data_IF_687036591438
#
_entry.id   IF_687036591438
#
_cell.length_a   1.000
_cell.length_b   1.000
_cell.length_c   1.000
_cell.angle_alpha   90.00
_cell.angle_beta   90.00
_cell.angle_gamma   90.00
#
_symmetry.space_group_name_H-M   'P 1'
#
loop_
_entity.id
_entity.type
_entity.pdbx_description
1 polymer ?
#
# COMPACT_ATOMS: atom_id res chain seq x y z
N UNK A 1 -0.59 2.28 33.78
CA UNK A 1 -0.07 2.14 32.29
C UNK A 1 -1.41 3.20 31.63
N UNK A 2 -0.99 3.52 29.98
CA UNK A 2 -1.76 4.31 29.47
C UNK A 2 -2.37 3.36 28.83
N UNK A 3 -2.56 2.60 28.51
CA UNK A 3 -3.04 2.17 27.17
C UNK A 3 -4.09 0.68 28.20
N UNK A 4 -5.15 0.79 27.80
CA UNK A 4 -6.72 0.37 28.48
C UNK A 4 -7.37 -0.79 27.17
N UNK A 5 -7.10 -0.79 26.35
CA UNK A 5 -7.31 -1.95 25.49
C UNK A 5 -7.99 -3.10 25.92
N UNK A 6 -7.08 -3.76 26.87
CA UNK A 6 -7.09 -5.12 27.39
C UNK A 6 -8.36 -5.22 28.51
N UNK A 7 -8.56 -4.03 29.02
CA UNK A 7 -9.51 -4.02 29.99
C UNK A 7 -10.94 -3.52 29.05
N UNK A 8 -11.22 -2.65 28.39
CA UNK A 8 -12.41 -2.75 27.58
C UNK A 8 -12.82 -3.81 26.92
N UNK A 9 -11.91 -4.40 26.07
CA UNK A 9 -12.21 -6.14 26.02
C UNK A 9 -10.71 -6.35 25.94
N UNK A 10 -11.49 -7.81 27.53
CA UNK A 10 -10.77 -8.65 28.16
C UNK A 10 -9.87 -9.94 26.88
N UNK A 11 -9.17 -10.28 26.94
CA UNK A 11 -8.04 -11.23 26.63
C UNK A 11 -8.71 -12.55 27.09
N UNK A 12 -8.57 -14.01 26.31
CA UNK A 12 -9.48 -15.32 26.10
C UNK A 12 -8.17 -16.29 26.06
N UNK A 13 -8.58 -17.22 26.86
CA UNK A 13 -7.73 -18.45 26.95
C UNK A 13 -6.26 -18.33 27.37
N UNK A 14 -5.35 -19.42 27.50
CA UNK A 14 -4.70 -19.70 28.38
C UNK A 14 -3.51 -19.11 28.20
N UNK A 15 -3.19 -18.73 26.54
CA UNK A 15 -1.32 -18.59 26.23
C UNK A 15 -2.73 -16.87 25.53
N UNK A 16 -1.95 -16.04 26.05
CA UNK A 16 -3.27 -14.47 25.27
C UNK A 16 -2.10 -13.56 25.20
N UNK A 17 -2.56 -12.40 24.75
CA UNK A 17 -1.74 -10.97 24.34
C UNK A 17 -1.37 -10.62 25.82
N UNK A 18 -0.06 -9.75 26.27
CA UNK A 18 0.00 -8.48 26.88
C UNK A 18 -0.61 -7.33 26.77
N UNK A 19 -0.36 -6.75 28.35
CA UNK A 19 -0.59 -5.50 27.43
C UNK A 19 0.43 -4.33 26.51
N UNK A 20 1.91 -4.71 27.44
CA UNK A 20 3.21 -4.89 26.54
C UNK A 20 2.87 -4.68 24.49
N UNK A 21 2.04 -5.91 24.42
CA UNK A 21 1.84 -6.76 23.14
C UNK A 21 0.90 -5.27 22.35
N UNK A 22 -0.47 -5.08 22.91
CA UNK A 22 -1.14 -4.26 22.37
C UNK A 22 -0.48 -2.53 22.29
N UNK A 23 0.46 -2.18 23.05
CA UNK A 23 1.38 -1.03 23.12
C UNK A 23 2.17 -0.97 21.61
N UNK A 24 2.54 -2.33 21.56
CA UNK A 24 3.47 -2.26 20.06
C UNK A 24 2.39 -2.25 19.06
N UNK A 25 1.42 -2.89 19.19
CA UNK A 25 0.42 -3.47 17.89
C UNK A 25 -0.03 -1.66 17.58
N UNK A 26 -0.38 -1.04 18.81
CA UNK A 26 -0.99 0.63 18.33
C UNK A 26 0.23 1.32 17.57
N UNK A 27 2.01 1.00 18.13
CA UNK A 27 2.66 1.51 17.80
C UNK A 27 3.07 0.88 16.04
N UNK A 28 2.69 -0.01 15.83
CA UNK A 28 2.72 -0.25 14.40
C UNK A 28 1.24 0.21 13.82
N UNK A 29 0.14 0.17 14.37
CA UNK A 29 -1.01 0.74 13.89
C UNK A 29 -0.37 2.43 13.50
N UNK A 30 -0.13 3.21 14.42
CA UNK A 30 0.31 4.59 13.99
C UNK A 30 1.64 4.40 12.76
N UNK A 31 2.59 3.54 12.92
CA UNK A 31 3.45 3.55 11.53
C UNK A 31 2.61 3.66 10.26
N UNK A 32 1.59 2.53 10.26
CA UNK A 32 0.78 2.13 9.00
C UNK A 32 -0.25 3.47 8.90
N UNK A 33 -0.50 4.11 9.83
CA UNK A 33 -1.62 5.14 9.51
C UNK A 33 -0.58 6.29 9.17
N UNK A 34 0.39 6.83 9.54
CA UNK A 34 1.23 8.26 9.05
C UNK A 34 1.55 7.50 7.25
N UNK A 35 2.35 6.20 7.34
CA UNK A 35 2.70 5.90 6.19
C UNK A 35 1.33 6.36 4.76
N UNK A 36 0.16 5.91 5.55
CA UNK A 36 -0.93 5.86 4.56
C UNK A 36 -1.36 7.02 4.51
N UNK A 37 -1.15 8.29 5.12
CA UNK A 37 -1.41 9.93 5.21
C UNK A 37 -0.08 10.56 4.35
N UNK A 38 1.06 9.93 4.40
CA UNK A 38 2.19 10.02 3.15
C UNK A 38 1.93 9.69 1.86
N UNK A 39 1.41 8.48 1.77
CA UNK A 39 1.10 8.27 0.57
C UNK A 39 0.10 8.27 -0.14
N UNK A 40 -1.41 9.42 0.81
CA UNK A 40 -2.24 10.23 0.08
C UNK A 40 -1.79 11.29 -0.47
N UNK A 41 -1.02 12.10 0.45
CA UNK A 41 -0.46 13.06 0.20
C UNK A 41 0.45 13.70 -0.47
N UNK A 42 1.93 12.41 -0.96
CA UNK A 42 2.23 12.33 -2.07
C UNK A 42 1.32 12.20 -3.48
N UNK A 43 0.31 11.61 -4.02
CA UNK A 43 -0.47 10.95 -4.91
C UNK A 43 -1.25 12.28 -4.84
N UNK A 44 -1.93 13.29 -4.02
CA UNK A 44 -2.36 14.26 -3.89
C UNK A 44 -2.37 15.76 -4.80
N UNK A 45 -0.67 15.76 -4.78
CA UNK A 45 0.35 17.06 -4.88
C UNK A 45 0.90 16.03 -6.06
N UNK A 46 1.04 14.94 -6.47
CA UNK A 46 1.88 14.78 -7.64
C UNK A 46 1.26 14.99 -9.36
N UNK A 47 1.55 15.47 -9.72
CA UNK A 47 1.12 15.63 -11.21
C UNK A 47 1.62 14.65 -11.55
N UNK A 48 1.11 13.16 -11.45
CA UNK A 48 1.25 11.56 -12.12
C UNK A 48 0.88 11.68 -13.50
N UNK A 49 1.05 11.49 -14.54
CA UNK A 49 0.74 10.71 -15.55
C UNK A 49 -0.38 9.88 -15.57
N UNK A 50 0.30 8.63 -14.73
CA UNK A 50 -0.72 7.08 -13.92
C UNK A 50 -0.63 7.00 -12.92
N UNK A 51 -1.61 7.16 -12.01
CA UNK A 51 -1.96 6.72 -10.85
C UNK A 51 -2.22 5.86 -10.26
N UNK A 52 -1.89 4.30 -11.10
CA UNK A 52 -2.11 3.29 -10.72
C UNK A 52 -1.37 3.14 -9.71
N UNK A 53 0.22 3.22 -10.18
CA UNK A 53 0.76 2.16 -8.94
C UNK A 53 1.09 2.98 -7.60
N UNK A 54 0.92 4.25 -7.60
CA UNK A 54 0.24 4.96 -6.46
C UNK A 54 -0.86 4.07 -5.34
N UNK A 55 -2.14 3.72 -6.36
CA UNK A 55 -3.02 3.03 -5.64
C UNK A 55 -2.85 1.83 -4.49
N UNK A 56 -1.37 0.73 -5.12
CA UNK A 56 -1.25 -0.49 -4.74
C UNK A 56 -0.51 0.00 -2.82
N UNK A 57 0.30 1.13 -2.69
CA UNK A 57 0.57 1.21 -1.50
C UNK A 57 -0.55 2.03 -0.74
N UNK A 58 -1.53 2.43 -1.16
CA UNK A 58 -2.76 3.47 -0.58
C UNK A 58 -3.70 2.17 0.11
N UNK A 59 -4.24 1.41 -0.81
CA UNK A 59 -4.80 0.09 -0.47
C UNK A 59 -4.18 -0.90 0.37
N UNK A 60 -2.68 -1.10 0.17
CA UNK A 60 -2.26 -1.91 1.71
C UNK A 60 -1.98 -1.27 2.52
N UNK A 61 -2.27 -0.33 2.68
CA UNK A 61 -1.67 0.39 4.10
C UNK A 61 -3.11 0.58 4.68
N UNK A 62 -4.32 1.03 3.88
CA UNK A 62 -5.79 0.95 4.44
C UNK A 62 -6.11 -0.31 4.94
N UNK A 63 -5.99 -1.42 4.54
CA UNK A 63 -6.21 -2.39 5.14
C UNK A 63 -5.20 -2.77 6.07
N UNK A 64 -3.72 -2.71 6.00
CA UNK A 64 -2.82 -3.20 6.95
C UNK A 64 -3.82 -1.91 8.85
N UNK A 65 -3.98 -1.05 7.88
CA UNK A 65 -3.93 0.21 9.27
C UNK A 65 -5.06 -0.58 10.08
N UNK A 66 -6.19 -0.92 9.31
CA UNK A 66 -7.89 -1.11 9.64
C UNK A 66 -7.26 -2.75 10.42
N UNK A 67 -6.78 -3.35 10.28
CA UNK A 67 -6.10 -4.78 11.00
C UNK A 67 -5.40 -4.76 11.74
N UNK A 68 -4.40 -3.65 12.26
CA UNK A 68 -3.85 -3.41 13.05
C UNK A 68 -4.54 -2.56 14.55
N UNK A 69 -5.31 -1.66 13.79
CA UNK A 69 -6.44 -1.02 15.00
C UNK A 69 -7.06 -2.39 15.28
N UNK A 70 -7.44 -3.36 14.85
CA UNK A 70 -8.30 -4.27 15.22
C UNK A 70 -7.61 -5.29 16.45
N UNK A 71 -6.23 -5.41 16.24
CA UNK A 71 -5.39 -6.31 16.65
C UNK A 71 -5.38 -5.65 18.18
N UNK A 72 -4.58 -4.27 17.72
CA UNK A 72 -3.92 -3.36 19.21
C UNK A 72 -5.71 -3.63 19.92
N UNK A 73 -6.61 -3.38 19.23
CA UNK A 73 -8.11 -2.99 20.28
C UNK A 73 -8.39 -4.80 21.14
N UNK A 74 -7.88 -5.38 20.89
CA UNK A 74 -7.65 -7.31 21.43
C UNK A 74 -9.19 -7.64 20.74
N UNK A 75 -9.45 -7.48 19.39
CA UNK A 75 -10.55 -7.55 18.26
C UNK A 75 -10.09 -8.64 17.36
N UNK A 76 -11.21 -9.54 17.00
CA UNK A 76 -10.73 -10.08 15.43
C UNK A 76 -9.48 -11.46 16.24
N UNK A 77 -9.42 -12.21 17.03
CA UNK A 77 -8.96 -13.43 17.70
C UNK A 77 -10.13 -14.71 17.52
N UNK A 78 -9.92 -15.75 17.32
CA UNK A 78 -10.43 -17.03 17.79
C UNK A 78 -9.51 -17.53 18.99
N UNK A 79 -9.77 -18.35 19.72
CA UNK A 79 -9.66 -19.47 20.65
C UNK A 79 -9.19 -20.97 19.91
N UNK A 80 -7.74 -21.20 20.28
CA UNK A 80 -8.05 -22.85 19.31
C UNK A 80 -7.35 -23.42 20.60
N UNK A 81 -8.17 -24.69 20.87
CA UNK A 81 -7.30 -25.86 21.89
C UNK A 81 -6.32 -26.42 21.43
N UNK A 82 -5.12 -26.80 22.19
CA UNK A 82 -4.22 -27.49 22.03
C UNK A 82 -3.66 -28.03 22.81
N UNK A 83 -2.70 -29.07 22.58
CA UNK A 83 -1.98 -29.85 23.71
C UNK A 83 -2.05 -29.30 25.11
N UNK A 84 -1.23 -27.88 24.87
CA UNK A 84 -0.59 -26.88 25.72
C UNK A 84 -1.41 -26.26 26.47
N UNK A 85 -2.93 -26.26 25.99
CA UNK A 85 -4.22 -25.33 26.45
C UNK A 85 -4.66 -24.61 25.42
N UNK A 86 -5.18 -23.50 25.98
CA UNK A 86 -5.54 -22.72 24.76
C UNK A 86 -5.16 -21.88 24.66
N UNK A 87 -4.98 -21.27 23.10
CA UNK A 87 -4.56 -20.31 22.59
C UNK A 87 -5.04 -19.15 21.50
N UNK A 88 -4.66 -17.81 21.95
CA UNK A 88 -5.23 -16.65 20.74
C UNK A 88 -4.73 -16.91 19.49
N UNK A 89 -5.76 -17.12 18.53
CA UNK A 89 -5.12 -17.05 17.12
C UNK A 89 -6.10 -15.97 16.27
N UNK A 90 -4.88 -14.90 15.67
CA UNK A 90 -5.32 -13.39 15.47
C UNK A 90 -6.29 -13.89 14.05
N UNK A 91 -7.02 -14.03 13.69
CA UNK A 91 -7.25 -14.61 12.65
C UNK A 91 -7.61 -13.09 11.60
N UNK A 92 -7.92 -11.98 11.51
CA UNK A 92 -7.70 -11.08 11.01
C UNK A 92 -6.39 -10.34 10.18
N UNK A 93 -5.60 -11.08 10.41
CA UNK A 93 -3.97 -10.85 9.93
C UNK A 93 -4.14 -12.18 8.50
N UNK A 94 -4.80 -13.38 8.66
CA UNK A 94 -5.13 -14.13 7.40
C UNK A 94 -6.10 -13.49 6.51
N UNK A 95 -7.21 -12.71 6.98
CA UNK A 95 -8.02 -11.53 6.44
C UNK A 95 -7.34 -10.74 5.22
N UNK A 96 -6.89 -9.81 6.10
CA UNK A 96 -5.73 -9.25 5.44
C UNK A 96 -4.98 -9.50 4.35
N UNK A 97 -3.78 -10.89 4.44
CA UNK A 97 -3.33 -11.80 3.49
C UNK A 97 -4.00 -12.04 2.12
N UNK A 98 -5.01 -13.09 2.41
CA UNK A 98 -6.13 -13.16 1.65
C UNK A 98 -6.09 -11.99 0.50
N UNK A 99 -6.92 -10.94 1.29
CA UNK A 99 -6.78 -9.41 0.70
C UNK A 99 -5.81 -9.26 -0.23
N UNK A 100 -4.96 -8.84 0.59
CA UNK A 100 -3.43 -8.70 -0.15
C UNK A 100 -3.53 -9.54 -1.52
N UNK A 101 -3.45 -10.71 -1.22
CA UNK A 101 -2.34 -11.72 -2.36
C UNK A 101 -3.90 -11.92 -3.43
N UNK A 102 -5.30 -11.70 -3.14
CA UNK A 102 -6.13 -11.84 -3.86
C UNK A 102 -5.66 -10.38 -4.79
N UNK A 103 -5.42 -9.45 -4.17
CA UNK A 103 -5.51 -8.02 -5.01
C UNK A 103 -3.77 -8.44 -6.07
N UNK A 104 -2.90 -8.43 -5.45
CA UNK A 104 -1.51 -9.06 -6.41
C UNK A 104 -1.82 -9.46 -7.79
N UNK A 105 -2.49 -10.55 -7.53
CA UNK A 105 -2.48 -11.31 -8.54
C UNK A 105 -3.61 -10.62 -9.94
N UNK A 106 -4.17 -9.45 -9.88
CA UNK A 106 -4.97 -8.55 -10.73
C UNK A 106 -4.13 -7.62 -11.52
N UNK A 107 -3.21 -7.70 -11.10
CA UNK A 107 -2.35 -6.50 -12.24
C UNK A 107 -0.63 -6.90 -12.95
N UNK A 108 -0.67 -7.16 -13.73
CA UNK A 108 0.46 -7.87 -14.82
C UNK A 108 1.56 -6.73 -14.94
N UNK A 109 2.47 -6.49 -13.90
CA UNK A 109 3.70 -5.93 -14.21
C UNK A 109 4.31 -5.81 -15.61
N UNK A 110 4.47 -4.69 -16.54
CA UNK A 110 4.81 -5.02 -18.10
C UNK A 110 6.22 -4.13 -17.57
N UNK A 111 7.35 -4.92 -17.07
CA UNK A 111 8.68 -4.55 -16.85
C UNK A 111 9.10 -4.60 -18.21
N UNK A 112 10.06 -2.86 -18.55
CA UNK A 112 10.45 -2.65 -19.60
C UNK A 112 11.94 -3.53 -19.49
N UNK A 113 12.95 -3.68 -20.62
CA UNK A 113 13.76 -4.88 -20.56
C UNK A 113 14.77 -4.16 -20.05
N UNK A 114 15.11 -3.19 -19.32
CA UNK A 114 16.43 -2.70 -18.81
C UNK A 114 16.65 -2.25 -17.87
N UNK A 115 15.82 -3.29 -17.27
CA UNK A 115 16.11 -2.98 -15.16
C UNK A 115 16.95 -3.70 -14.41
N UNK A 116 17.82 -4.91 -15.40
CA UNK A 116 18.18 -6.39 -14.53
C UNK A 116 19.05 -5.95 -13.54
N UNK A 117 20.11 -4.57 -12.97
CA UNK A 117 20.68 -4.96 -11.47
C UNK A 117 19.76 -4.86 -10.32
N UNK A 118 18.98 -3.98 -10.68
CA UNK A 118 18.21 -3.79 -8.89
C UNK A 118 17.23 -4.79 -8.77
N UNK A 119 16.85 -5.79 -9.73
CA UNK A 119 15.99 -6.81 -9.12
C UNK A 119 16.41 -7.91 -8.07
N UNK A 120 17.17 -7.91 -8.14
CA UNK A 120 18.43 -8.97 -7.69
C UNK A 120 18.49 -8.48 -5.63
N UNK A 121 18.75 -7.00 -5.78
CA UNK A 121 18.50 -6.62 -4.46
C UNK A 121 17.02 -6.81 -3.60
N UNK A 122 16.05 -6.49 -4.59
CA UNK A 122 14.70 -6.14 -4.29
C UNK A 122 14.07 -7.36 -4.40
N UNK A 123 14.54 -8.64 -4.97
CA UNK A 123 13.80 -10.01 -5.13
C UNK A 123 14.44 -10.50 -3.96
N UNK A 124 15.76 -10.33 -3.29
CA UNK A 124 16.50 -11.20 -2.22
C UNK A 124 15.85 -10.70 -1.08
N UNK A 125 15.45 -8.83 -1.14
CA UNK A 125 14.90 -8.31 -0.05
C UNK A 125 13.24 -9.40 0.69
N UNK A 126 12.81 -9.26 -0.47
CA UNK A 126 11.14 -9.45 -0.68
C UNK A 126 11.34 -11.03 0.01
N UNK A 127 12.09 -11.95 -0.96
CA UNK A 127 12.14 -13.14 -0.69
C UNK A 127 12.73 -13.37 0.81
N UNK A 128 13.32 -12.78 1.19
CA UNK A 128 13.86 -13.04 2.64
C UNK A 128 13.01 -12.77 3.67
N UNK A 129 12.15 -11.67 3.35
CA UNK A 129 10.97 -11.21 4.40
C UNK A 129 10.01 -12.63 4.48
N UNK A 130 9.64 -12.72 3.21
CA UNK A 130 8.64 -13.66 2.83
C UNK A 130 8.97 -15.02 3.83
N UNK A 131 10.13 -15.71 3.68
CA UNK A 131 10.83 -17.06 3.99
C UNK A 131 10.36 -16.49 5.82
N UNK A 132 10.75 -15.22 6.33
CA UNK A 132 10.16 -15.21 7.70
C UNK A 132 8.76 -15.32 8.18
N UNK A 133 7.62 -14.92 7.29
CA UNK A 133 6.69 -15.47 7.92
C UNK A 133 6.23 -16.43 7.78
N UNK A 134 6.49 -18.05 7.26
CA UNK A 134 5.88 -18.75 7.63
C UNK A 134 6.96 -19.63 8.92
N UNK A 135 8.45 -19.44 8.91
CA UNK A 135 8.68 -19.28 10.10
C UNK A 135 8.45 -18.97 11.46
N UNK A 136 7.98 -17.18 11.31
CA UNK A 136 7.40 -17.11 12.81
C UNK A 136 5.77 -18.09 12.81
N UNK A 137 5.12 -18.11 11.92
CA UNK A 137 4.02 -19.08 12.26
C UNK A 137 3.92 -20.53 12.36
N UNK A 138 4.92 -21.21 12.12
CA UNK A 138 5.70 -22.31 12.71
C UNK A 138 6.47 -22.52 14.22
N UNK A 139 6.88 -21.54 14.52
CA UNK A 139 7.23 -20.95 15.87
C UNK A 139 5.92 -20.46 16.89
N UNK A 140 5.04 -19.79 16.06
CA UNK A 140 3.70 -19.38 17.09
C UNK A 140 2.86 -20.53 17.14
N UNK A 141 2.00 -20.38 15.68
CA UNK A 141 0.67 -21.36 15.66
C UNK A 141 0.87 -23.14 15.52
N UNK A 142 2.39 -23.10 14.82
CA UNK A 142 2.35 -24.52 13.88
C UNK A 142 3.06 -25.40 15.35
N UNK A 143 3.57 -24.59 16.17
CA UNK A 143 4.26 -25.40 17.46
C UNK A 143 4.21 -24.90 18.98
N UNK A 144 3.36 -23.96 18.55
CA UNK A 144 3.46 -22.91 20.41
C UNK A 144 4.85 -22.74 20.81
N UNK A 145 5.98 -22.45 20.61
CA UNK A 145 7.04 -22.05 21.46
C UNK A 145 6.82 -20.91 21.61
N UNK A 146 6.56 -19.92 20.55
CA UNK A 146 6.15 -18.47 21.12
C UNK A 146 5.38 -18.06 21.78
N UNK A 147 5.62 -17.05 22.74
CA UNK A 147 4.25 -16.58 22.86
C UNK A 147 3.45 -15.66 22.45
N UNK A 148 2.20 -15.39 22.41
CA UNK A 148 1.17 -14.44 21.52
C UNK A 148 2.00 -13.07 21.37
N UNK A 149 2.58 -13.03 22.55
CA UNK A 149 3.13 -11.35 22.45
C UNK A 149 4.79 -11.52 21.54
N UNK A 150 5.09 -12.55 21.73
CA UNK A 150 6.45 -12.30 20.98
C UNK A 150 5.96 -12.53 19.28
N UNK A 151 4.91 -13.29 19.39
CA UNK A 151 4.09 -13.44 18.05
C UNK A 151 3.68 -11.93 17.38
N UNK A 152 3.32 -11.47 18.23
CA UNK A 152 2.97 -10.27 17.92
C UNK A 152 4.23 -9.43 17.26
N UNK A 153 5.18 -9.18 18.24
CA UNK A 153 6.33 -8.08 18.25
C UNK A 153 6.90 -8.94 16.74
N UNK A 154 6.84 -9.91 15.99
CA UNK A 154 7.80 -10.75 15.31
C UNK A 154 6.86 -10.34 13.66
N UNK A 155 5.61 -10.26 14.13
CA UNK A 155 4.88 -10.33 12.85
C UNK A 155 5.14 -8.62 12.62
N UNK A 156 4.92 -7.93 13.90
CA UNK A 156 4.49 -6.34 13.39
C UNK A 156 5.70 -5.56 12.95
N UNK A 157 6.98 -6.45 13.14
CA UNK A 157 7.86 -5.76 12.51
C UNK A 157 8.43 -6.81 10.77
N UNK A 158 7.66 -7.39 10.65
CA UNK A 158 7.48 -7.74 9.48
C UNK A 158 7.09 -7.06 8.57
N UNK A 159 5.86 -6.96 9.34
CA UNK A 159 4.49 -5.76 8.18
C UNK A 159 5.08 -4.72 7.53
N UNK A 160 6.06 -4.06 9.16
CA UNK A 160 6.71 -2.49 9.00
C UNK A 160 8.22 -2.76 8.02
N UNK A 161 8.43 -3.93 7.61
CA UNK A 161 9.30 -3.96 6.79
C UNK A 161 8.75 -4.23 5.22
N UNK A 162 7.76 -5.18 4.87
CA UNK A 162 7.18 -5.61 3.96
C UNK A 162 5.80 -4.30 3.48
N UNK A 163 5.55 -3.86 4.61
CA UNK A 163 4.68 -2.59 4.47
C UNK A 163 4.99 -0.82 3.60
N UNK A 164 4.82 -0.46 4.80
CA UNK A 164 5.70 1.03 5.08
C UNK A 164 6.96 1.28 4.66
N UNK A 165 8.11 0.61 4.79
CA UNK A 165 9.23 0.49 4.54
C UNK A 165 9.62 0.23 2.37
N UNK A 166 8.94 -1.12 3.11
CA UNK A 166 9.05 -1.56 1.06
C UNK A 166 8.59 -0.52 0.07
N UNK A 167 6.77 0.20 0.87
CA UNK A 167 6.06 0.37 -0.53
C UNK A 167 6.56 2.53 -0.02
N UNK A 168 7.39 2.49 0.54
CA UNK A 168 7.97 3.82 0.67
C UNK A 168 9.41 3.93 -0.71
N UNK A 169 10.27 3.31 -0.38
CA UNK A 169 10.95 2.94 -1.86
C UNK A 169 10.43 2.40 -2.52
N UNK A 170 9.43 1.79 -3.16
CA UNK A 170 8.27 1.35 -4.40
C UNK A 170 8.42 3.01 -4.75
N UNK A 171 7.10 3.55 -3.71
CA UNK A 171 6.61 5.03 -4.54
C UNK A 171 7.72 5.89 -5.06
N UNK A 172 9.15 5.94 -4.19
CA UNK A 172 10.68 6.61 -4.64
C UNK A 172 10.66 6.19 -6.00
N UNK A 173 10.52 4.92 -6.33
CA UNK A 173 10.94 4.49 -7.36
C UNK A 173 10.04 4.54 -8.82
N UNK A 174 9.06 4.11 -8.73
CA UNK A 174 8.04 4.75 -9.25
C UNK A 174 7.79 6.30 -10.05
N UNK A 175 7.86 7.10 -8.66
CA UNK A 175 8.27 8.19 -9.28
C UNK A 175 9.18 8.87 -10.08
N UNK A 176 10.73 8.53 -9.94
CA UNK A 176 11.81 8.52 -10.77
C UNK A 176 11.68 8.47 -12.09
N UNK A 177 10.85 7.17 -11.97
CA UNK A 177 10.92 6.92 -13.59
C UNK A 177 10.08 7.43 -14.40
N UNK A 178 8.44 7.88 -13.70
CA UNK A 178 7.67 8.91 -14.34
C UNK A 178 8.51 10.02 -14.81
N UNK A 179 9.14 10.68 -13.73
CA UNK A 179 9.72 11.82 -14.43
C UNK A 179 10.76 11.53 -15.55
N UNK A 180 11.55 10.44 -15.53
CA UNK A 180 12.62 9.99 -16.25
C UNK A 180 11.60 10.28 -17.65
N UNK A 181 11.05 9.24 -18.13
CA UNK A 181 9.65 9.19 -19.27
C UNK A 181 9.34 10.34 -19.45
N UNK A 182 8.47 11.46 -18.81
CA UNK A 182 8.14 12.39 -18.84
C UNK A 182 9.64 13.31 -19.79
N UNK A 183 10.45 13.21 -18.52
CA UNK A 183 11.68 14.25 -19.83
C UNK A 183 12.03 13.53 -21.37
N UNK A 184 12.00 12.57 -21.25
CA UNK A 184 12.40 11.59 -22.45
C UNK A 184 11.22 12.15 -23.65
N UNK A 185 9.64 11.95 -23.18
CA UNK A 185 9.23 12.47 -24.11
C UNK A 185 9.17 13.95 -24.88
N UNK A 186 9.76 14.55 -23.75
CA UNK A 186 9.57 16.44 -23.96
C UNK A 186 10.57 16.60 -24.68
N UNK A 187 11.77 15.59 -24.76
CA UNK A 187 12.83 16.21 -25.14
C UNK A 187 12.67 15.76 -26.89
N UNK A 188 12.22 14.28 -27.00
CA UNK A 188 11.49 13.41 -28.32
C UNK A 188 10.51 14.67 -29.02
N UNK A 189 9.81 15.46 -28.54
CA UNK A 189 8.85 16.64 -29.21
C UNK A 189 9.59 17.70 -29.34
N UNK A 190 10.60 18.10 -28.59
CA UNK A 190 11.58 18.87 -28.91
C UNK A 190 12.42 18.86 -30.11
N UNK A 191 12.47 17.68 -30.52
CA UNK A 191 13.65 17.11 -31.32
C UNK A 191 12.54 17.18 -32.75
N UNK A 192 11.26 16.55 -32.92
CA UNK A 192 10.53 16.80 -33.47
C UNK A 192 10.09 18.23 -34.53
N UNK A 193 10.41 19.25 -33.66
CA UNK A 193 9.85 20.58 -34.17
C UNK A 193 8.71 20.87 -33.98
N UNK A 194 8.01 19.97 -33.25
CA UNK A 194 6.25 19.80 -33.17
C UNK A 194 6.19 21.09 -31.64
N UNK A 195 6.37 21.93 -31.65
CA UNK A 195 5.72 23.06 -30.95
C UNK A 195 4.52 23.24 -30.44
N UNK A 196 3.93 22.53 -29.59
CA UNK A 196 3.75 22.79 -28.54
C UNK A 196 2.30 23.89 -28.99
N UNK A 197 0.86 23.76 -29.61
CA UNK A 197 0.34 25.04 -29.92
C UNK A 197 0.04 25.92 -28.30
N UNK A 198 0.54 26.70 -28.19
CA UNK A 198 0.10 27.42 -26.59
C UNK A 198 -0.85 27.53 -26.65
N UNK A 199 -1.97 26.89 -25.68
CA UNK A 199 -2.95 26.60 -25.79
C UNK A 199 -3.46 28.63 -25.37
N UNK A 200 -5.05 29.05 -25.72
CA UNK A 200 -4.94 30.24 -25.92
C UNK A 200 -4.88 30.91 -24.48
N UNK A 201 -4.30 32.34 -24.56
CA UNK A 201 -3.94 32.65 -22.97
C UNK A 201 -5.33 32.95 -22.10
N UNK A 202 -4.89 33.04 -21.02
CA UNK A 202 -6.62 33.27 -20.42
C UNK A 202 -7.08 34.42 -20.19
N UNK A 203 -8.14 34.48 -21.25
CA UNK A 203 -9.09 35.18 -21.30
C UNK A 203 -9.10 35.95 -22.75
N UNK A 204 -8.55 35.38 -23.95
CA UNK A 204 -9.08 35.35 -25.03
C UNK A 204 -10.81 34.17 -25.56
N UNK A 205 -11.56 34.99 -25.45
CA UNK A 205 -12.96 33.54 -25.71
C UNK A 205 -12.41 33.34 -27.03
N UNK A 206 -12.89 32.05 -27.42
CA UNK A 206 -13.12 30.91 -28.52
C UNK A 206 -14.12 31.89 -29.55
N UNK A 207 -13.57 32.22 -30.73
CA UNK A 207 -14.55 32.87 -31.66
C UNK A 207 -15.86 32.28 -31.97
N UNK A 208 -16.60 32.41 -31.70
CA UNK A 208 -18.55 31.74 -31.94
C UNK A 208 -18.44 31.39 -33.38
N UNK A 209 -19.20 30.30 -33.15
CA UNK A 209 -19.22 29.43 -34.85
C UNK A 209 -19.58 30.69 -35.75
N UNK A 210 -19.54 30.57 -37.04
CA UNK A 210 -20.08 31.53 -38.16
C UNK A 210 -21.75 30.80 -38.23
N UNK A 211 -22.82 31.65 -38.20
CA UNK A 211 -24.13 31.40 -38.59
C UNK A 211 -24.60 30.84 -39.63
N UNK A 212 -25.08 29.46 -40.64
CA UNK A 212 -25.47 29.67 -41.66
C UNK A 212 -26.18 30.24 -42.51
N UNK A 213 -25.02 30.29 -43.77
CA UNK A 213 -25.85 31.38 -44.66
C UNK A 213 -26.79 30.81 -45.47
N UNK A 214 -28.01 31.21 -45.40
CA UNK A 214 -29.51 31.26 -46.46
C UNK A 214 -29.38 31.11 -47.78
N UNK A 215 -29.89 30.44 -48.25
CA UNK A 215 -29.33 30.51 -50.07
C UNK A 215 -30.56 31.67 -50.76
N UNK A 216 -29.59 32.45 -51.63
CA UNK A 216 -30.11 33.43 -52.20
C UNK A 216 -30.66 33.08 -53.18
N UNK A 217 -31.87 33.64 -53.59
CA UNK A 217 -32.80 33.12 -54.71
C UNK A 217 -32.69 33.63 -56.30
N UNK A 218 -32.23 32.98 -57.00
CA UNK A 218 -32.33 33.51 -58.23
C UNK A 218 -33.77 33.70 -59.02
N UNK A 219 -33.75 34.67 -59.91
CA UNK A 219 -35.13 35.22 -60.88
C UNK A 219 -34.23 35.76 -62.20
N UNK A 220 -34.36 34.70 -62.94
CA UNK A 220 -34.85 35.12 -64.35
C UNK A 220 -35.23 33.94 -64.88
#
# INVERSE_FOLDING_TARGET
MVNRALSSNPPAGTFHITTHASDWLWTVFAIMLLSLLISLFWTALGRHRNRIPYQIPIVVLTVSSIAYFSMASDLGFAVISNRHGTRQVWYVRYIQWYRLFAHSLRYPFRVGQNVRSGYWGLGAYVGFIWTLYPICWGLSEGSNTISPTSEMVFYGILDIMAGPLFLFFYMLRVSTLQSADLGAASLSAANRGEVEPKGPAPGTAAPAPAAPQAPAGGVA
#
